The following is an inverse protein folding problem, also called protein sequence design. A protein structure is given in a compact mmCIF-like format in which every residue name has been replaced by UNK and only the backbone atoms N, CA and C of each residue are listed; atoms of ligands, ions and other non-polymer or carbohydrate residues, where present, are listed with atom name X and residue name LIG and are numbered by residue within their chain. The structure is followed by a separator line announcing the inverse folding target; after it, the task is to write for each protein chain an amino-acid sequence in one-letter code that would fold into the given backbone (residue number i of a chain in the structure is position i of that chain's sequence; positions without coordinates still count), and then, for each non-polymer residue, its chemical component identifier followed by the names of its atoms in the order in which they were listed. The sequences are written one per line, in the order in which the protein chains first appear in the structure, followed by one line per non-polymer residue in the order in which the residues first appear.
data_IF_019436818547
#
_entry.id   IF_019436818547
#
_cell.length_a   1.000
_cell.length_b   1.000
_cell.length_c   1.000
_cell.angle_alpha   90.00
_cell.angle_beta   90.00
_cell.angle_gamma   90.00
#
_symmetry.space_group_name_H-M   'P 1'
#
loop_
_entity.id
_entity.type
_entity.pdbx_description
1 polymer ?
#
# COMPACT_ATOMS: atom_id res chain seq x y z
N UNK A 1 15.17 6.78 40.44
CA UNK A 1 15.46 5.26 41.05
C UNK A 1 15.11 4.20 39.67
N UNK A 2 14.79 4.00 38.90
CA UNK A 2 13.80 3.10 37.77
C UNK A 2 15.04 2.72 36.52
N UNK A 3 16.18 3.13 36.57
CA UNK A 3 17.00 3.06 34.94
C UNK A 3 17.81 1.52 35.43
N UNK A 4 18.47 1.24 36.64
CA UNK A 4 19.27 0.50 36.89
C UNK A 4 18.65 -1.05 36.46
N UNK A 5 17.57 -1.50 36.34
CA UNK A 5 17.31 -2.73 36.59
C UNK A 5 16.78 -3.34 35.24
N UNK A 6 17.20 -2.63 34.01
CA UNK A 6 16.72 -3.15 32.78
C UNK A 6 17.95 -3.77 31.99
N UNK A 7 19.23 -3.22 32.72
CA UNK A 7 20.66 -3.33 32.11
C UNK A 7 20.96 -4.66 32.31
N UNK A 8 21.08 -5.06 33.82
CA UNK A 8 20.93 -6.47 34.64
C UNK A 8 20.51 -7.42 33.66
N UNK A 9 19.06 -7.40 33.24
CA UNK A 9 18.32 -8.26 33.08
C UNK A 9 18.95 -9.02 31.29
N UNK A 10 19.53 -7.85 30.42
CA UNK A 10 19.91 -7.87 29.14
C UNK A 10 21.69 -8.79 29.66
N UNK A 11 22.19 -8.46 30.29
CA UNK A 11 23.68 -9.09 30.68
C UNK A 11 23.17 -10.51 31.02
N UNK A 12 22.32 -10.95 31.39
CA UNK A 12 22.08 -12.28 32.02
C UNK A 12 21.56 -13.42 31.29
N UNK A 13 20.71 -12.63 30.11
CA UNK A 13 20.59 -13.68 29.01
C UNK A 13 21.24 -13.86 27.73
N UNK A 14 22.64 -13.14 27.70
CA UNK A 14 23.64 -13.36 27.12
C UNK A 14 24.80 -14.61 27.60
N UNK A 15 24.46 -14.91 28.79
CA UNK A 15 25.29 -15.30 29.27
C UNK A 15 24.96 -17.26 29.66
N UNK A 16 23.71 -16.86 29.09
CA UNK A 16 23.27 -18.68 29.54
C UNK A 16 23.15 -19.14 27.76
N UNK A 17 23.40 -18.12 26.27
CA UNK A 17 23.32 -19.03 25.06
C UNK A 17 25.45 -19.32 24.42
N UNK A 18 25.86 -19.41 25.83
CA UNK A 18 27.40 -19.25 25.15
C UNK A 18 27.89 -20.65 26.37
N UNK A 19 26.98 -21.85 26.59
CA UNK A 19 27.27 -22.97 27.15
C UNK A 19 27.12 -23.92 26.59
N UNK A 20 26.33 -23.97 24.93
CA UNK A 20 26.39 -25.00 24.43
C UNK A 20 26.36 -25.78 23.62
N UNK A 21 27.98 -25.18 23.14
CA UNK A 21 28.67 -25.65 22.03
C UNK A 21 30.28 -26.50 22.46
N UNK A 22 29.74 -27.29 22.51
CA UNK A 22 31.36 -28.29 23.03
C UNK A 22 30.96 -29.42 22.82
N UNK A 23 30.90 -30.82 21.93
CA UNK A 23 31.12 -31.51 21.95
C UNK A 23 30.57 -32.74 21.15
N UNK A 24 31.05 -32.94 19.60
CA UNK A 24 30.67 -34.22 19.03
C UNK A 24 32.12 -34.59 18.16
N UNK A 25 32.55 -36.27 18.29
CA UNK A 25 33.98 -36.69 17.64
C UNK A 25 34.09 -36.67 16.30
N UNK A 26 35.29 -36.64 15.71
CA UNK A 26 35.35 -37.03 14.52
C UNK A 26 35.36 -38.88 13.89
N UNK A 27 34.57 -39.12 13.45
CA UNK A 27 34.60 -40.75 12.88
C UNK A 27 35.53 -40.63 11.56
N UNK A 28 36.64 -40.80 11.59
CA UNK A 28 36.84 -41.65 10.33
C UNK A 28 36.87 -42.82 9.72
N UNK A 29 36.13 -42.75 8.14
CA UNK A 29 36.34 -44.04 7.71
C UNK A 29 36.68 -43.79 5.86
N UNK A 30 37.54 -44.33 5.59
CA UNK A 30 37.98 -44.52 4.15
C UNK A 30 38.21 -45.72 3.90
N UNK A 31 38.68 -46.29 2.40
CA UNK A 31 37.87 -46.54 1.41
C UNK A 31 38.01 -48.16 1.09
N UNK A 32 37.15 -48.11 -0.30
CA UNK A 32 37.57 -49.23 -1.40
C UNK A 32 36.06 -50.28 -1.27
N UNK A 33 35.55 -50.26 -2.63
CA UNK A 33 35.91 -51.35 -3.31
C UNK A 33 35.57 -51.33 -4.77
N UNK A 34 36.44 -51.33 -5.91
CA UNK A 34 36.10 -51.01 -7.54
C UNK A 34 35.45 -52.43 -7.69
N UNK A 35 34.35 -52.94 -8.65
CA UNK A 35 34.19 -53.90 -9.48
C UNK A 35 33.29 -52.93 -11.12
N UNK A 36 34.09 -53.06 -12.27
CA UNK A 36 33.87 -52.91 -13.63
C UNK A 36 33.62 -54.58 -14.12
N UNK A 37 33.07 -54.79 -15.07
CA UNK A 37 32.38 -54.39 -16.23
C UNK A 37 30.93 -55.50 -16.71
N UNK A 38 30.08 -55.05 -17.89
CA UNK A 38 30.46 -55.41 -19.31
C UNK A 38 28.88 -56.40 -18.92
N UNK A 39 28.08 -56.76 -20.14
CA UNK A 39 28.02 -55.97 -20.83
C UNK A 39 26.07 -56.28 -21.65
N UNK A 40 25.54 -55.39 -22.69
CA UNK A 40 24.49 -55.44 -23.47
C UNK A 40 23.06 -55.92 -23.11
N UNK A 41 22.67 -54.97 -22.88
CA UNK A 41 21.00 -55.26 -23.80
C UNK A 41 20.55 -54.20 -24.22
N UNK A 42 20.16 -54.18 -25.43
CA UNK A 42 19.57 -53.36 -26.00
C UNK A 42 18.08 -52.59 -25.87
N UNK A 43 17.99 -51.96 -24.95
CA UNK A 43 16.72 -51.64 -24.97
C UNK A 43 16.44 -50.44 -25.90
N UNK A 44 15.59 -50.62 -27.01
CA UNK A 44 14.39 -49.90 -27.82
C UNK A 44 13.98 -48.48 -26.89
N UNK A 45 14.83 -47.27 -27.58
CA UNK A 45 14.33 -46.04 -26.90
C UNK A 45 12.84 -46.06 -27.82
N UNK A 46 11.73 -46.47 -26.74
CA UNK A 46 10.58 -45.31 -27.29
C UNK A 46 10.70 -44.09 -26.40
N UNK A 47 10.64 -43.28 -27.28
CA UNK A 47 10.70 -42.08 -27.33
C UNK A 47 8.98 -41.62 -27.23
N UNK A 48 8.49 -41.32 -25.79
CA UNK A 48 7.58 -41.17 -25.61
C UNK A 48 7.33 -39.22 -25.45
N UNK A 49 6.69 -38.83 -26.37
CA UNK A 49 6.39 -38.00 -26.84
C UNK A 49 6.08 -36.92 -25.80
N UNK A 50 6.37 -36.73 -24.37
CA UNK A 50 6.30 -35.97 -23.67
C UNK A 50 5.91 -34.93 -23.66
N UNK A 51 4.23 -34.48 -24.38
CA UNK A 51 3.94 -33.67 -24.48
C UNK A 51 3.85 -32.47 -23.76
N UNK A 52 4.73 -30.97 -24.23
CA UNK A 52 4.77 -29.71 -23.88
C UNK A 52 3.34 -29.40 -23.11
N UNK A 53 3.32 -29.84 -21.83
CA UNK A 53 2.61 -28.83 -21.14
C UNK A 53 3.29 -27.24 -20.96
N UNK A 54 2.54 -27.09 -22.16
CA UNK A 54 2.69 -25.13 -22.08
C UNK A 54 2.42 -24.98 -20.29
N UNK A 55 3.18 -24.67 -19.45
CA UNK A 55 3.15 -24.01 -18.71
C UNK A 55 1.99 -22.26 -19.00
N UNK A 56 1.21 -22.34 -19.12
CA UNK A 56 0.34 -21.43 -19.23
C UNK A 56 0.42 -20.94 -17.97
N UNK A 57 0.98 -20.69 -16.87
CA UNK A 57 1.41 -19.68 -15.61
C UNK A 57 0.62 -18.55 -16.34
N UNK A 58 -0.59 -17.77 -16.31
CA UNK A 58 -1.45 -16.85 -16.74
C UNK A 58 -0.58 -15.93 -15.04
N UNK A 59 0.32 -15.32 -15.40
CA UNK A 59 0.78 -14.59 -14.95
C UNK A 59 -0.56 -13.11 -14.73
N UNK A 60 -0.85 -13.59 -13.73
CA UNK A 60 -2.66 -12.82 -13.07
C UNK A 60 -1.47 -11.47 -12.78
N UNK A 61 -2.06 -10.55 -13.59
CA UNK A 61 -1.23 -9.15 -13.37
C UNK A 61 -1.80 -8.76 -11.94
N UNK A 62 -1.19 -8.79 -10.74
CA UNK A 62 -1.47 -8.35 -9.67
C UNK A 62 -2.25 -6.63 -9.94
N UNK A 63 -3.38 -6.75 -9.69
CA UNK A 63 -3.95 -5.35 -9.75
C UNK A 63 -3.24 -4.20 -8.33
N UNK A 64 -2.72 -3.34 -9.06
CA UNK A 64 -2.20 -2.62 -7.55
C UNK A 64 -3.05 -1.17 -7.44
N UNK A 65 -2.97 -0.90 -6.55
CA UNK A 65 -3.52 0.68 -5.65
C UNK A 65 -2.16 1.16 -4.79
N UNK A 66 -2.04 2.48 -5.58
CA UNK A 66 -1.38 3.73 -4.89
C UNK A 66 -2.06 4.56 -3.62
N UNK A 67 -1.87 4.57 -2.37
CA UNK A 67 -2.25 5.08 -1.45
C UNK A 67 -1.31 6.62 -1.01
N UNK A 68 -1.37 7.40 -1.22
CA UNK A 68 -0.46 8.92 -0.42
C UNK A 68 -1.14 9.03 0.64
N UNK A 69 -0.15 9.31 1.81
CA UNK A 69 -0.26 9.43 2.49
C UNK A 69 0.72 11.23 2.98
N UNK A 70 0.59 11.89 3.66
CA UNK A 70 1.41 12.60 4.41
C UNK A 70 2.25 11.98 5.18
N UNK A 71 3.94 12.65 5.14
CA UNK A 71 4.93 12.27 5.86
C UNK A 71 4.76 12.30 7.46
N UNK A 72 4.40 12.81 8.23
CA UNK A 72 3.75 13.26 9.46
C UNK A 72 2.22 13.25 9.44
N UNK A 73 1.85 13.32 10.53
CA UNK A 73 0.26 13.57 11.02
C UNK A 73 -0.98 12.63 9.29
N UNK A 74 -0.62 11.95 8.86
CA UNK A 74 -1.84 11.25 8.10
C UNK A 74 -2.77 10.52 9.33
N UNK A 75 -4.14 10.72 9.19
CA UNK A 75 -5.22 9.72 10.13
C UNK A 75 -5.18 8.50 10.00
N UNK A 76 -4.42 7.82 10.80
CA UNK A 76 -4.54 6.55 11.38
C UNK A 76 -5.21 5.35 10.87
N UNK A 77 -6.49 5.79 11.34
CA UNK A 77 -7.50 5.01 11.05
C UNK A 77 -8.32 5.25 9.32
N UNK A 78 -8.45 6.10 8.58
CA UNK A 78 -8.56 6.37 7.48
C UNK A 78 -7.28 5.22 6.36
N UNK A 79 -6.13 5.53 6.64
CA UNK A 79 -5.47 4.68 6.28
C UNK A 79 -5.69 2.78 6.57
N UNK A 80 -5.52 2.46 7.55
CA UNK A 80 -5.24 1.40 8.04
C UNK A 80 -6.63 0.69 8.15
N UNK A 81 -7.83 1.40 7.79
CA UNK A 81 -9.37 0.60 7.59
C UNK A 81 -9.60 0.50 5.94
N UNK A 82 -9.27 1.78 5.28
CA UNK A 82 -9.10 1.62 3.48
C UNK A 82 -8.22 0.72 3.16
N UNK A 83 -6.87 0.45 3.80
CA UNK A 83 -5.55 -0.50 3.28
C UNK A 83 -6.33 -1.79 3.45
N UNK A 84 -6.92 -2.54 4.54
CA UNK A 84 -7.39 -3.32 4.86
C UNK A 84 -8.66 -3.75 3.62
N UNK A 85 -9.57 -3.18 3.43
CA UNK A 85 -10.43 -3.34 2.83
C UNK A 85 -10.34 -3.47 1.43
N UNK A 86 -9.26 -2.86 1.18
CA UNK A 86 -8.79 -3.04 -0.60
C UNK A 86 -8.09 -4.34 -0.19
N UNK A 87 -7.16 -4.55 0.75
CA UNK A 87 -6.24 -5.90 0.87
C UNK A 87 -7.21 -6.98 0.84
N UNK A 88 -8.40 -6.99 1.14
CA UNK A 88 -9.42 -8.00 1.38
C UNK A 88 -10.07 -8.30 -0.34
N UNK A 89 -10.20 -7.00 -0.82
CA UNK A 89 -10.61 -7.44 -2.36
C UNK A 89 -9.20 -8.04 -3.05
N UNK A 90 -8.29 -8.71 -2.53
CA UNK A 90 -6.80 -9.12 -3.45
C UNK A 90 -6.02 -7.70 -4.45
N UNK A 91 -6.42 -6.65 -3.91
CA UNK A 91 -5.23 -5.61 -4.62
C UNK A 91 -4.13 -5.42 -3.63
N UNK A 92 -3.20 -5.56 -3.94
CA UNK A 92 -1.77 -5.06 -3.97
C UNK A 92 -1.70 -3.65 -3.16
N UNK A 93 -1.03 -3.08 -2.33
CA UNK A 93 -1.30 -1.74 -2.06
C UNK A 93 0.28 -1.52 -1.75
N UNK A 94 0.57 -0.16 -2.24
CA UNK A 94 2.27 0.57 -2.40
C UNK A 94 1.42 2.04 -1.73
N UNK A 95 2.30 2.50 -0.62
CA UNK A 95 2.27 3.17 -0.39
C UNK A 95 3.31 4.83 -0.83
N UNK A 96 3.17 6.02 -1.12
CA UNK A 96 3.88 6.65 -1.28
C UNK A 96 3.94 8.38 -0.38
N UNK A 97 4.58 8.77 -0.49
CA UNK A 97 4.68 9.88 0.32
C UNK A 97 5.89 11.22 0.01
N UNK A 98 6.07 12.48 0.48
CA UNK A 98 6.67 13.63 -0.49
C UNK A 98 8.25 12.96 0.57
N UNK A 99 8.08 11.99 0.87
CA UNK A 99 9.60 11.58 1.79
C UNK A 99 9.74 9.88 1.74
N UNK A 100 11.01 9.21 1.68
CA UNK A 100 11.02 7.84 1.92
C UNK A 100 11.35 7.42 3.28
N UNK A 101 11.09 6.63 4.01
CA UNK A 101 11.17 6.17 4.87
C UNK A 101 9.86 5.87 5.52
N UNK A 102 9.79 5.85 7.19
CA UNK A 102 8.95 5.49 7.59
C UNK A 102 7.87 6.91 7.91
N UNK A 103 6.35 7.11 7.55
CA UNK A 103 5.64 7.91 8.11
C UNK A 103 4.80 7.84 9.17
N UNK A 104 4.75 8.46 9.59
CA UNK A 104 4.30 8.62 11.34
C UNK A 104 2.47 9.50 11.17
N UNK A 105 1.78 8.28 11.26
CA UNK A 105 0.29 8.81 11.63
C UNK A 105 -0.29 9.62 12.96
N UNK A 106 -1.23 10.04 12.82
CA UNK A 106 -1.74 11.24 14.51
C UNK A 106 -1.52 10.52 15.41
N UNK A 107 -1.88 8.85 15.66
CA UNK A 107 -2.11 7.97 16.68
C UNK A 107 -0.64 6.96 16.88
N UNK A 108 -0.05 7.38 16.15
CA UNK A 108 1.30 6.79 15.96
C UNK A 108 1.93 5.45 15.06
N UNK A 109 0.33 5.52 14.40
CA UNK A 109 0.89 3.95 13.12
C UNK A 109 1.81 4.60 11.78
N UNK A 110 2.48 3.69 11.57
CA UNK A 110 3.85 3.69 10.57
C UNK A 110 2.97 3.34 9.30
N UNK A 111 3.56 3.94 8.20
CA UNK A 111 3.47 3.63 6.99
C UNK A 111 5.04 3.57 6.37
N UNK A 112 5.09 2.74 5.65
CA UNK A 112 7.05 2.20 4.51
C UNK A 112 6.37 2.96 3.37
N UNK A 113 7.39 3.83 3.34
CA UNK A 113 7.33 4.67 2.32
C UNK A 113 8.73 4.54 1.46
N UNK A 114 8.68 2.95 0.37
CA UNK A 114 9.65 3.35 -0.75
C UNK A 114 9.55 3.78 -2.12
N UNK A 115 8.38 4.63 -2.72
CA UNK A 115 8.45 5.37 -3.57
C UNK A 115 8.17 6.85 -3.35
N UNK A 116 8.82 8.16 -3.99
CA UNK A 116 8.13 9.27 -4.20
C UNK A 116 7.56 9.55 -5.19
N UNK A 117 6.33 10.51 -5.36
CA UNK A 117 5.36 10.72 -6.52
C UNK A 117 6.49 10.99 -7.66
N UNK A 118 7.20 11.18 -7.55
CA UNK A 118 8.32 11.44 -9.35
C UNK A 118 8.56 10.34 -9.76
N UNK A 119 8.25 9.19 -8.96
CA UNK A 119 9.08 7.73 -9.71
C UNK A 119 7.68 7.32 -9.69
N UNK A 120 6.25 7.70 -9.38
CA UNK A 120 5.22 6.52 -9.86
C UNK A 120 4.80 6.61 -11.39
N UNK A 121 4.67 5.89 -11.82
CA UNK A 121 4.28 5.33 -13.67
C UNK A 121 2.22 4.76 -13.11
N UNK A 122 1.69 5.90 -13.32
CA UNK A 122 -0.04 5.31 -12.99
C UNK A 122 -0.21 4.26 -14.04
N UNK A 123 0.66 3.91 -14.94
CA UNK A 123 -0.22 2.86 -15.83
C UNK A 123 0.00 1.46 -14.85
N UNK A 124 0.89 1.90 -13.94
CA UNK A 124 0.86 0.22 -13.24
C UNK A 124 -0.55 0.00 -11.99
N UNK A 125 -1.27 1.01 -11.53
CA UNK A 125 -1.86 0.95 -10.77
C UNK A 125 -3.18 1.41 -11.38
N UNK A 126 -4.61 0.74 -10.33
CA UNK A 126 -5.86 0.61 -10.58
C UNK A 126 -6.77 1.70 -10.53
N UNK A 127 -5.95 2.56 -9.04
CA UNK A 127 -6.55 3.32 -8.57
C UNK A 127 -5.65 4.17 -7.62
N UNK A 128 -5.50 5.83 -7.18
CA UNK A 128 -4.76 6.41 -6.16
C UNK A 128 -5.93 6.81 -5.34
N UNK A 129 -5.07 6.48 -4.02
CA UNK A 129 -6.09 7.11 -2.85
C UNK A 129 -5.35 7.88 -2.52
N UNK A 130 -6.12 9.16 -1.78
CA UNK A 130 -5.14 10.73 -0.93
C UNK A 130 -5.95 10.20 0.07
N UNK A 131 -5.25 9.92 1.35
CA UNK A 131 -5.38 10.01 2.91
C UNK A 131 -5.59 11.41 3.34
N UNK A 132 -6.22 11.54 4.47
CA UNK A 132 -6.38 12.66 5.02
C UNK A 132 -5.80 13.04 6.52
N UNK A 133 -5.75 13.66 7.45
CA UNK A 133 -5.01 14.32 8.17
C UNK A 133 -4.35 15.28 8.38
N UNK A 134 -4.29 15.60 9.91
CA UNK A 134 -3.83 17.20 9.98
C UNK A 134 -2.45 17.50 9.03
N UNK A 135 -1.35 16.67 8.42
CA UNK A 135 -0.15 15.99 7.57
C UNK A 135 -0.91 16.53 6.06
N UNK A 136 -1.58 15.95 5.74
CA UNK A 136 -2.09 16.39 4.36
C UNK A 136 -2.88 17.47 4.19
N UNK A 137 -3.79 18.26 5.47
CA UNK A 137 -4.22 19.74 5.32
C UNK A 137 -2.91 20.76 4.84
N UNK A 138 -1.84 20.40 5.67
CA UNK A 138 -0.23 20.90 5.35
C UNK A 138 0.17 21.15 3.71
N UNK A 139 -0.36 19.60 3.33
CA UNK A 139 0.21 19.47 1.71
C UNK A 139 -0.60 19.68 0.62
N UNK A 140 -1.89 20.11 0.78
CA UNK A 140 -2.60 20.56 -0.26
C UNK A 140 -2.37 21.80 -1.21
N UNK A 141 -0.91 22.52 -1.05
CA UNK A 141 -0.52 22.82 -2.30
C UNK A 141 0.80 22.35 -2.52
N UNK A 142 0.66 21.12 -2.35
CA UNK A 142 2.00 20.34 -2.90
C UNK A 142 2.07 19.97 -4.19
N UNK A 143 2.60 20.40 -5.19
CA UNK A 143 2.85 20.42 -6.55
C UNK A 143 2.62 18.48 -7.08
N UNK A 144 3.43 18.16 -6.49
CA UNK A 144 3.62 16.52 -7.01
C UNK A 144 2.82 15.84 -6.49
N UNK A 145 1.84 15.97 -5.50
CA UNK A 145 0.77 15.24 -5.34
C UNK A 145 -0.73 16.06 -6.21
N UNK A 146 -0.48 17.18 -6.74
CA UNK A 146 -1.47 17.60 -7.10
C UNK A 146 -1.34 16.67 -8.44
N UNK A 147 -0.23 16.61 -9.14
CA UNK A 147 0.10 16.73 -10.45
C UNK A 147 -0.21 14.57 -10.65
N UNK A 148 0.49 14.61 -9.88
CA UNK A 148 -0.02 12.64 -9.69
C UNK A 148 -1.40 12.55 -9.88
N UNK A 149 -2.48 13.61 -8.80
CA UNK A 149 -4.04 13.03 -9.27
C UNK A 149 -4.66 13.46 -10.67
N UNK A 150 -3.47 14.53 -11.24
CA UNK A 150 -3.88 15.02 -12.58
C UNK A 150 -3.80 13.87 -13.56
N UNK A 151 -2.67 13.30 -13.14
CA UNK A 151 -1.86 11.97 -14.09
C UNK A 151 -2.70 10.58 -13.95
N UNK A 152 -3.46 10.41 -12.88
CA UNK A 152 -4.31 9.31 -12.65
C UNK A 152 -5.62 9.70 -13.58
N UNK A 153 -6.01 10.47 -13.47
CA UNK A 153 -7.37 11.06 -13.92
C UNK A 153 -7.14 10.70 -15.08
N UNK A 154 -5.98 11.54 -16.17
CA UNK A 154 -5.62 11.33 -17.28
C UNK A 154 -5.71 10.40 -17.81
N UNK A 155 -5.14 9.37 -17.19
CA UNK A 155 -4.87 7.76 -17.29
C UNK A 155 -6.20 7.32 -17.12
N UNK A 156 -7.37 7.74 -17.10
CA UNK A 156 -8.55 6.61 -16.93
C UNK A 156 -8.38 6.13 -15.57
N UNK A 157 -7.56 6.22 -14.11
CA UNK A 157 -7.90 5.84 -14.04
C UNK A 157 -8.49 6.59 -12.31
N UNK A 158 -9.47 5.79 -11.24
CA UNK A 158 -9.89 6.17 -10.36
C UNK A 158 -9.31 7.21 -9.32
N UNK A 159 -9.45 7.77 -9.15
CA UNK A 159 -9.19 8.98 -8.00
C UNK A 159 -9.43 9.27 -6.81
N UNK A 160 -9.06 8.49 -5.31
CA UNK A 160 -10.15 9.04 -4.82
C UNK A 160 -9.35 9.60 -3.33
N UNK A 161 -10.38 10.10 -2.56
CA UNK A 161 -9.52 11.13 -1.43
C UNK A 161 -10.52 10.97 -0.52
N UNK A 162 -10.27 10.93 1.00
CA UNK A 162 -11.00 11.64 1.80
C UNK A 162 -10.83 12.39 3.07
N UNK A 163 -11.72 12.58 3.92
CA UNK A 163 -11.36 13.52 4.71
C UNK A 163 -11.07 15.22 4.51
N UNK A 164 -9.95 15.63 4.52
CA UNK A 164 -9.43 16.95 4.29
C UNK A 164 -8.51 16.70 2.63
N UNK A 165 -8.11 15.40 2.15
CA UNK A 165 -7.26 15.36 1.08
C UNK A 165 -8.55 15.74 0.08
N UNK A 166 -9.77 15.84 -0.21
CA UNK A 166 -10.47 16.04 -1.28
C UNK A 166 -10.49 17.69 -1.68
N UNK A 167 -9.91 18.40 -0.72
CA UNK A 167 -9.61 19.83 -1.24
C UNK A 167 -8.17 19.61 -1.64
N UNK A 168 -7.18 19.01 -1.19
CA UNK A 168 -5.86 18.72 -2.36
C UNK A 168 -6.78 18.41 -3.82
N UNK A 169 -7.35 17.59 -4.24
CA UNK A 169 -7.61 17.31 -5.38
C UNK A 169 -8.80 18.75 -5.88
N UNK A 170 -9.42 19.56 -5.85
CA UNK A 170 -10.20 20.80 -5.84
C UNK A 170 -9.13 21.46 -6.39
N UNK A 171 -7.96 21.43 -5.39
CA UNK A 171 -7.03 22.51 -5.62
C UNK A 171 -6.47 22.17 -6.89
N UNK A 172 -6.13 20.83 -7.54
CA UNK A 172 -5.39 20.50 -8.69
C UNK A 172 -6.62 20.31 -9.78
N UNK A 173 -7.84 21.13 -9.46
CA UNK A 173 -8.81 21.59 -10.35
C UNK A 173 -9.18 20.23 -11.17
N UNK A 174 -9.31 18.66 -10.66
CA UNK A 174 -10.02 17.72 -11.39
C UNK A 174 -11.46 17.48 -10.43
N UNK A 175 -11.82 18.14 -9.46
CA UNK A 175 -13.19 18.35 -8.85
C UNK A 175 -14.21 19.18 -9.75
N UNK A 176 -13.43 20.07 -10.21
CA UNK A 176 -14.21 21.59 -11.15
C UNK A 176 -15.81 20.64 -11.92
N UNK A 177 -16.89 21.13 -11.48
CA UNK A 177 -17.76 20.32 -12.20
C UNK A 177 -18.31 18.94 -11.57
N UNK A 178 -17.45 18.63 -10.46
CA UNK A 178 -17.96 17.00 -10.02
C UNK A 178 -17.91 17.48 -8.47
N UNK A 179 -19.06 16.34 -8.58
CA UNK A 179 -19.76 16.40 -6.86
C UNK A 179 -18.65 15.39 -5.97
N UNK A 180 -18.95 16.49 -5.02
CA UNK A 180 -17.58 15.60 -3.71
C UNK A 180 -17.99 15.93 -2.68
N UNK A 181 -17.56 15.03 -1.71
CA UNK A 181 -17.45 15.74 -0.20
C UNK A 181 -16.19 15.76 0.03
N UNK A 182 -16.28 16.23 1.39
CA UNK A 182 -15.07 16.38 2.35
C UNK A 182 -15.05 16.67 4.10
N UNK A 183 -14.08 16.04 4.46
CA UNK A 183 -13.97 17.10 6.24
C UNK A 183 -14.84 18.32 6.32
N UNK A 184 -15.84 18.06 7.44
CA UNK A 184 -16.10 19.76 8.21
C UNK A 184 -16.34 19.36 9.30
N UNK A 185 -16.58 20.39 10.58
CA UNK A 185 -17.32 19.96 11.79
C UNK A 185 -18.01 21.50 11.56
N UNK A 186 -18.94 20.93 13.05
CA UNK A 186 -19.58 22.34 13.09
C UNK A 186 -19.05 23.44 13.18
N UNK A 187 -17.69 24.05 13.40
CA UNK A 187 -17.07 25.00 13.97
C UNK A 187 -16.02 25.95 12.84
N UNK A 188 -15.89 24.21 12.04
CA UNK A 188 -15.15 24.93 10.59
C UNK A 188 -15.36 24.20 9.22
N UNK A 189 -15.83 25.17 8.38
CA UNK A 189 -16.14 24.56 7.05
C UNK A 189 -15.39 24.91 6.03
N UNK A 190 -13.85 25.35 6.36
CA UNK A 190 -12.86 25.84 5.39
C UNK A 190 -11.95 25.00 4.29
N UNK A 191 -12.65 23.54 4.47
CA UNK A 191 -12.46 23.11 3.59
C UNK A 191 -14.14 22.99 2.13
N UNK A 192 -14.78 22.87 3.01
CA UNK A 192 -16.05 23.25 2.06
C UNK A 192 -15.75 24.35 1.12
N UNK A 193 -15.42 25.30 1.83
CA UNK A 193 -14.81 26.87 0.74
C UNK A 193 -13.77 26.55 -0.17
N UNK A 194 -13.12 25.89 0.24
CA UNK A 194 -11.88 24.89 -0.66
C UNK A 194 -12.80 24.47 -2.24
N UNK A 195 -13.35 23.46 -1.50
CA UNK A 195 -13.90 22.61 -2.54
C UNK A 195 -14.86 23.99 -3.76
N UNK A 196 -15.59 24.43 -3.12
CA UNK A 196 -16.71 25.16 -3.68
C UNK A 196 -15.82 26.69 -4.55
N UNK A 197 -14.64 27.12 -4.24
CA UNK A 197 -14.00 28.22 -4.48
C UNK A 197 -13.23 27.29 -5.57
N UNK A 198 -12.87 26.29 -5.71
CA UNK A 198 -12.57 25.58 -7.28
C UNK A 198 -13.05 25.02 -7.96
N UNK A 199 -14.56 25.22 -7.75
CA UNK A 199 -15.59 24.77 -8.77
C UNK A 199 -16.35 23.56 -8.71
N UNK A 200 -15.80 22.78 -7.03
CA UNK A 200 -16.31 21.05 -7.17
C UNK A 200 -18.30 21.53 -6.51
N UNK A 201 -19.08 20.93 -6.52
CA UNK A 201 -19.95 20.42 -6.43
C UNK A 201 -20.06 19.80 -4.79
N UNK A 202 -19.87 20.75 -3.83
CA UNK A 202 -20.06 19.83 -2.64
C UNK A 202 -21.64 19.62 -2.69
N UNK A 203 -21.32 18.02 -1.84
CA UNK A 203 -22.93 16.98 -1.46
C UNK A 203 -22.57 17.19 0.45
N UNK A 204 -23.39 17.31 1.10
CA UNK A 204 -23.00 16.72 2.34
C UNK A 204 -24.25 15.04 2.72
N UNK A 205 -22.65 14.15 2.16
CA UNK A 205 -22.90 12.68 2.16
C UNK A 205 -21.43 12.15 2.80
N UNK A 206 -21.42 11.21 3.50
CA UNK A 206 -20.42 9.97 3.56
C UNK A 206 -19.46 9.79 2.93
N UNK A 207 -20.03 9.18 1.66
CA UNK A 207 -18.89 9.24 0.24
C UNK A 207 -20.06 9.40 -1.01
N UNK A 208 -19.47 10.05 -1.57
CA UNK A 208 -19.74 10.41 -3.10
C UNK A 208 -18.69 10.10 -3.63
N UNK A 209 -19.46 9.56 -4.77
CA UNK A 209 -19.04 9.05 -6.18
C UNK A 209 -19.53 9.97 -7.07
N UNK A 210 -18.58 10.54 -8.06
CA UNK A 210 -18.79 10.91 -9.31
C UNK A 210 -18.00 10.41 -10.53
N UNK A 211 -18.76 9.97 -11.28
CA UNK A 211 -17.50 8.97 -12.42
C UNK A 211 -16.07 8.37 -11.97
N UNK A 212 -15.24 8.73 -12.19
CA UNK A 212 -14.03 7.88 -11.62
C UNK A 212 -13.72 8.47 -10.08
N UNK A 213 -14.34 9.64 -9.61
CA UNK A 213 -13.86 10.45 -8.47
C UNK A 213 -14.53 9.82 -7.32
N UNK A 214 -13.37 9.35 -5.98
CA UNK A 214 -14.19 9.00 -4.92
C UNK A 214 -14.29 9.98 -4.20
N UNK A 215 -15.11 10.07 -2.95
CA UNK A 215 -14.69 11.42 -1.78
C UNK A 215 -15.96 11.05 -0.89
N UNK A 216 -14.85 10.96 0.73
CA UNK A 216 -15.25 10.58 2.09
C UNK A 216 -15.36 11.36 2.39
N UNK A 217 -15.87 12.00 3.59
CA UNK A 217 -15.94 12.69 4.52
C UNK A 217 -15.15 12.83 5.94
N UNK A 218 -14.22 11.37 6.16
CA UNK A 218 -13.66 11.52 7.08
C UNK A 218 -13.41 9.89 7.69
N UNK A 219 -12.90 9.71 9.09
CA UNK A 219 -12.22 8.54 9.68
C UNK A 219 -13.89 7.39 9.90
N UNK A 220 -15.14 7.67 10.15
CA UNK A 220 -16.59 6.91 10.26
C UNK A 220 -16.63 6.54 8.49
N UNK A 221 -16.17 7.59 7.61
CA UNK A 221 -16.56 6.61 6.08
C UNK A 221 -15.46 5.92 5.53
N UNK A 222 -14.70 5.54 6.08
CA UNK A 222 -13.38 4.92 5.83
C UNK A 222 -13.81 3.51 5.21
N UNK A 223 -14.18 2.43 5.93
CA UNK A 223 -14.86 1.33 5.64
C UNK A 223 -15.61 1.54 3.94
N UNK A 224 -16.26 1.84 4.37
CA UNK A 224 -17.73 2.73 2.73
C UNK A 224 -17.23 3.07 2.04
N UNK A 225 -15.84 4.24 2.03
CA UNK A 225 -15.00 4.39 1.04
C UNK A 225 -13.96 3.21 0.05
N UNK A 226 -13.36 2.34 1.10
CA UNK A 226 -13.18 1.32 0.51
C UNK A 226 -13.73 0.74 -0.45
N UNK A 227 -15.19 0.38 -0.01
CA UNK A 227 -15.87 -0.77 -0.18
C UNK A 227 -16.80 -0.06 -1.76
N UNK A 228 -16.45 1.17 -1.67
CA UNK A 228 -16.77 2.11 -2.66
C UNK A 228 -15.65 2.01 -3.94
N UNK A 229 -14.51 1.98 -3.27
CA UNK A 229 -13.47 2.08 -4.78
C UNK A 229 -13.30 0.54 -5.37
N UNK A 230 -13.32 -0.88 -4.17
CA UNK A 230 -13.47 -1.85 -4.66
C UNK A 230 -14.78 -1.75 -6.04
N UNK A 231 -15.58 -1.89 -5.52
CA UNK A 231 -16.94 -1.81 -6.15
C UNK A 231 -16.77 -1.52 -7.84
N UNK A 232 -16.45 0.01 -7.73
CA UNK A 232 -15.92 0.75 -8.94
C UNK A 232 -14.88 0.73 -10.18
N UNK A 233 -13.82 -0.63 -9.54
CA UNK A 233 -12.80 -1.20 -9.55
C UNK A 233 -13.46 -3.09 -10.27
N UNK A 234 -14.32 -3.43 -9.62
CA UNK A 234 -15.39 -4.25 -10.57
C UNK A 234 -16.21 -4.21 -11.42
N UNK A 235 -16.29 -2.97 -12.33
CA UNK A 235 -17.51 -2.78 -13.06
C UNK A 235 -16.11 -2.98 -14.86
#
# INVERSE_FOLDING_TARGET
MKKKNVLYTIILVLALLGMMLRGLPLGIFSPKQSIAPSPSSTVTLLYSERSEEKDNSYKTMEKKILIVVAFKDFKDEEYFVTKEVLEKANFLIETTSNQKGIALGTEGGEAIITLLPSEVNPQNYEAIVFIGGSGMGKELDNQEFQKLAQEFIKNDKIVAAICVAPALLAKSQILKGVKATVWSSALDKSFIQILKANGAIYTDKPVVQDGKIITANGPDAASQFGETIVNQLSL
#
